data_IF_071082281398
#
_entry.id   IF_071082281398
#
_cell.length_a   1.000
_cell.length_b   1.000
_cell.length_c   1.000
_cell.angle_alpha   90.00
_cell.angle_beta   90.00
_cell.angle_gamma   90.00
#
_symmetry.space_group_name_H-M   'P 1'
#
loop_
_entity.id
_entity.type
_entity.pdbx_description
1 polymer ?
#
# COMPACT_ATOMS: atom_id res chain seq x y z
N UNK A 1 -26.07 -10.28 9.89
CA UNK A 1 -25.90 -10.20 8.28
C UNK A 1 -25.38 -8.24 8.19
N UNK A 2 -26.36 -7.59 8.76
CA UNK A 2 -25.95 -6.34 8.65
C UNK A 2 -24.24 -5.65 8.78
N UNK A 3 -23.55 -6.51 9.75
CA UNK A 3 -21.90 -5.81 9.64
C UNK A 3 -21.22 -6.61 8.71
N UNK A 4 -21.81 -7.57 7.64
CA UNK A 4 -21.20 -7.96 6.62
C UNK A 4 -21.61 -7.38 5.60
N UNK A 5 -22.43 -7.09 5.63
CA UNK A 5 -22.90 -6.28 4.13
C UNK A 5 -22.58 -4.97 4.22
N UNK A 6 -22.43 -4.42 5.38
CA UNK A 6 -21.68 -2.78 5.48
C UNK A 6 -20.30 -3.08 5.33
N UNK A 7 -19.28 -3.91 5.69
CA UNK A 7 -17.94 -4.75 5.31
C UNK A 7 -17.54 -4.46 4.02
N UNK A 8 -18.70 -5.24 3.76
CA UNK A 8 -18.96 -5.45 1.80
C UNK A 8 -19.12 -4.22 1.40
N UNK A 9 -20.05 -3.25 1.00
CA UNK A 9 -20.00 -2.10 0.69
C UNK A 9 -19.52 -0.71 0.82
N UNK A 10 -18.47 -0.97 2.38
CA UNK A 10 -17.23 -0.16 2.49
C UNK A 10 -16.31 -0.75 1.34
N UNK A 11 -16.06 -1.80 1.77
CA UNK A 11 -14.60 -2.75 0.36
C UNK A 11 -14.91 -1.93 -0.43
N UNK A 12 -16.30 -2.59 -0.95
CA UNK A 12 -16.73 -1.97 -2.54
C UNK A 12 -16.29 -0.71 -3.34
N UNK A 13 -16.86 0.67 -2.22
CA UNK A 13 -16.50 1.65 -2.63
C UNK A 13 -15.04 2.07 -2.61
N UNK A 14 -14.08 1.65 -1.75
CA UNK A 14 -12.36 2.00 -1.93
C UNK A 14 -12.32 1.34 -2.45
N UNK A 15 -12.83 0.06 -3.43
CA UNK A 15 -12.10 -0.21 -4.48
C UNK A 15 -12.49 0.48 -6.22
N UNK A 16 -13.79 1.44 -5.74
CA UNK A 16 -14.23 2.03 -7.24
C UNK A 16 -13.13 3.06 -7.33
N UNK A 17 -12.55 3.61 -6.38
CA UNK A 17 -11.55 5.07 -7.05
C UNK A 17 -10.12 4.56 -6.45
N UNK A 18 -9.11 5.39 -6.74
CA UNK A 18 -8.28 5.52 -6.66
C UNK A 18 -7.98 6.06 -5.24
N UNK A 19 -6.65 5.13 -4.09
CA UNK A 19 -6.56 6.32 -2.65
C UNK A 19 -6.42 7.40 -2.92
N UNK A 20 -7.58 8.28 -1.62
CA UNK A 20 -7.03 9.71 -1.36
C UNK A 20 -6.90 10.27 -0.21
N UNK A 21 -7.16 9.28 0.61
CA UNK A 21 -7.27 9.61 2.19
C UNK A 21 -5.35 9.12 2.44
N UNK A 22 -4.26 8.70 1.69
CA UNK A 22 -2.97 8.82 2.19
C UNK A 22 -2.51 8.52 0.70
N UNK A 23 -0.94 8.71 0.62
CA UNK A 23 -0.03 8.42 -0.18
C UNK A 23 1.22 7.03 0.20
N UNK A 24 1.09 6.77 1.31
CA UNK A 24 1.43 5.37 1.88
C UNK A 24 1.80 4.16 1.10
N UNK A 25 0.21 3.95 0.64
CA UNK A 25 0.23 2.92 -0.33
C UNK A 25 1.27 3.19 -1.71
N UNK A 26 2.18 4.17 -2.03
CA UNK A 26 3.19 4.61 -2.93
C UNK A 26 4.57 3.87 -2.25
N UNK A 27 4.92 4.07 -1.20
CA UNK A 27 5.41 3.60 0.02
C UNK A 27 5.67 1.89 -0.21
N UNK A 28 4.28 1.50 0.16
CA UNK A 28 3.92 0.05 -0.30
C UNK A 28 4.36 -0.82 -1.81
N UNK A 29 4.08 -0.11 -2.65
CA UNK A 29 4.28 -0.32 -3.81
C UNK A 29 6.10 -0.20 -4.14
N UNK A 30 6.13 1.06 -3.51
CA UNK A 30 7.76 0.83 -4.02
C UNK A 30 9.02 -0.13 -3.05
N UNK A 31 8.38 -0.10 -1.76
CA UNK A 31 9.74 -1.12 -1.02
C UNK A 31 9.58 -2.29 -1.65
N UNK A 32 8.01 -3.07 -1.80
CA UNK A 32 8.30 -4.41 -2.45
C UNK A 32 8.82 -4.32 -3.86
N UNK A 33 9.07 -3.55 -4.63
CA UNK A 33 9.79 -3.11 -6.17
C UNK A 33 11.25 -2.96 -5.73
N UNK A 34 11.49 -2.48 -4.75
CA UNK A 34 13.35 -2.52 -3.66
C UNK A 34 13.65 -3.84 -3.47
N UNK A 35 12.91 -4.61 -2.71
CA UNK A 35 13.14 -6.27 -2.57
C UNK A 35 12.85 -7.27 -3.76
N UNK A 36 11.80 -6.65 -4.80
CA UNK A 36 11.99 -7.78 -5.91
C UNK A 36 13.49 -7.55 -6.66
N UNK A 37 13.94 -6.41 -6.59
CA UNK A 37 15.47 -6.02 -7.18
C UNK A 37 16.51 -7.04 -6.31
N UNK A 38 16.45 -7.38 -5.11
CA UNK A 38 17.09 -8.25 -4.54
C UNK A 38 17.88 -7.09 -3.48
N UNK A 39 16.94 -5.89 -3.02
CA UNK A 39 17.84 -4.86 -2.07
C UNK A 39 17.21 -4.77 -0.77
N UNK A 40 17.57 -4.58 -0.01
CA UNK A 40 17.11 -4.63 1.31
C UNK A 40 16.24 -2.85 1.29
N UNK A 41 14.90 -2.86 1.78
CA UNK A 41 14.23 -1.81 1.46
C UNK A 41 14.42 -0.52 2.94
N UNK A 42 15.42 -1.05 3.62
CA UNK A 42 16.13 -0.09 4.68
C UNK A 42 17.28 0.61 4.02
N UNK A 43 17.73 -0.26 3.24
CA UNK A 43 19.31 0.34 2.76
C UNK A 43 19.50 1.57 2.55
N UNK A 44 18.35 2.20 1.45
CA UNK A 44 18.27 3.41 0.49
C UNK A 44 17.19 3.80 0.53
N UNK A 45 16.48 5.44 0.37
CA UNK A 45 15.80 5.94 0.86
C UNK A 45 15.50 6.41 -0.99
N UNK A 46 13.87 6.39 -0.87
CA UNK A 46 13.29 6.00 -2.65
C UNK A 46 14.26 7.19 -3.35
N UNK A 47 14.26 8.56 -3.00
CA UNK A 47 15.64 9.50 -3.39
C UNK A 47 16.77 9.02 -4.08
N UNK A 48 17.18 8.13 -3.13
CA UNK A 48 18.67 7.87 -3.53
C UNK A 48 19.31 7.37 -5.09
N UNK A 49 19.89 7.98 -5.20
CA UNK A 49 20.38 8.20 -6.59
C UNK A 49 20.99 6.04 -6.94
N UNK A 50 20.97 5.47 -6.09
CA UNK A 50 21.28 3.77 -5.89
C UNK A 50 20.33 3.07 -6.35
N UNK A 51 18.88 3.87 -6.45
CA UNK A 51 17.31 3.06 -6.56
C UNK A 51 17.05 3.80 -8.16
N UNK A 52 17.78 4.93 -8.40
CA UNK A 52 17.49 5.50 -9.77
C UNK A 52 16.75 4.24 -10.88
N UNK A 53 17.46 3.27 -11.15
CA UNK A 53 16.88 2.36 -11.76
C UNK A 53 15.90 1.61 -11.80
N UNK A 54 15.26 1.94 -10.48
CA UNK A 54 13.96 1.34 -10.58
C UNK A 54 12.75 2.52 -10.17
N UNK A 55 12.84 3.50 -10.84
CA UNK A 55 11.92 4.45 -10.67
C UNK A 55 11.14 4.31 -12.39
N UNK A 56 10.09 4.75 -11.89
CA UNK A 56 9.48 4.70 -12.99
C UNK A 56 8.08 5.73 -13.46
N UNK A 57 7.50 6.20 -14.03
CA UNK A 57 6.49 7.55 -14.62
C UNK A 57 5.47 7.22 -13.45
N UNK A 58 5.15 6.18 -13.30
CA UNK A 58 3.67 6.00 -12.49
C UNK A 58 4.28 6.28 -10.68
N UNK A 59 5.55 6.20 -10.22
CA UNK A 59 6.02 6.48 -9.25
C UNK A 59 6.78 7.93 -8.86
N UNK A 60 7.51 7.93 -10.06
CA UNK A 60 8.14 9.29 -10.31
C UNK A 60 7.84 9.97 -11.87
N UNK A 61 6.68 10.63 -11.69
CA UNK A 61 6.73 11.40 -12.80
C UNK A 61 7.33 12.73 -13.21
N UNK A 62 7.39 12.36 -14.36
CA UNK A 62 8.35 14.47 -14.97
C UNK A 62 7.41 15.19 -15.50
N UNK A 63 7.93 16.36 -15.41
CA UNK A 63 7.00 17.31 -16.76
C UNK A 63 6.03 17.97 -16.01
N UNK A 64 5.18 18.12 -16.95
CA UNK A 64 3.59 18.35 -16.62
C UNK A 64 2.86 17.91 -15.33
N UNK A 65 2.90 16.29 -15.31
CA UNK A 65 2.64 15.10 -14.46
C UNK A 65 2.88 15.46 -13.07
N UNK A 66 4.34 16.51 -12.76
CA UNK A 66 4.57 16.94 -11.34
C UNK A 66 3.44 17.48 -10.98
N UNK A 67 2.30 17.73 -11.20
CA UNK A 67 1.54 18.89 -10.53
C UNK A 67 -0.21 17.83 -9.91
N UNK A 68 -0.63 18.41 -9.16
CA UNK A 68 -1.43 17.53 -8.27
C UNK A 68 -1.15 17.40 -6.88
N UNK A 69 -2.38 16.74 -6.12
CA UNK A 69 -2.57 15.78 -5.16
C UNK A 69 -1.39 14.63 -4.71
N UNK A 70 -0.56 14.89 -3.63
CA UNK A 70 0.05 13.98 -2.67
C UNK A 70 1.39 13.56 -3.79
N UNK A 71 1.84 14.94 -4.29
CA UNK A 71 2.94 14.62 -5.00
C UNK A 71 4.47 15.53 -4.30
N UNK A 72 5.21 14.71 -3.84
CA UNK A 72 6.65 15.23 -3.29
C UNK A 72 7.29 16.21 -4.60
N UNK A 73 7.94 17.15 -4.11
CA UNK A 73 9.29 17.60 -4.56
C UNK A 73 10.26 17.15 -3.98
N UNK A 74 11.74 16.75 -4.09
CA UNK A 74 13.30 16.69 -3.67
C UNK A 74 13.69 17.75 -4.24
N UNK A 75 14.64 18.63 -3.27
CA UNK A 75 15.33 19.99 -3.52
C UNK A 75 16.45 19.57 -4.60
N UNK A 76 16.46 18.33 -4.99
CA UNK A 76 17.38 17.81 -5.70
C UNK A 76 16.28 17.76 -7.04
N UNK A 77 15.11 18.02 -7.17
CA UNK A 77 14.52 18.63 -8.88
C UNK A 77 13.72 17.16 -8.70
N UNK A 78 13.88 16.10 -8.46
CA UNK A 78 12.59 14.75 -7.82
C UNK A 78 11.73 14.95 -7.46
N UNK A 79 10.52 14.50 -8.62
CA UNK A 79 9.09 14.16 -9.01
C UNK A 79 8.63 13.10 -8.08
N UNK A 80 8.03 12.71 -6.90
CA UNK A 80 7.62 11.31 -6.78
C UNK A 80 5.93 11.64 -5.77
N UNK A 81 5.63 10.19 -5.74
CA UNK A 81 4.52 10.20 -5.24
C UNK A 81 4.45 9.55 -4.07
N UNK A 82 5.51 8.96 -3.58
CA UNK A 82 6.24 8.30 -2.66
C UNK A 82 6.11 9.87 -1.41
N UNK A 83 5.58 9.81 -0.17
CA UNK A 83 5.63 9.98 1.09
C UNK A 83 7.18 10.20 1.61
N UNK A 84 7.71 10.92 1.67
CA UNK A 84 9.28 11.22 2.34
C UNK A 84 10.24 10.73 2.13
N UNK A 85 10.58 11.01 0.32
CA UNK A 85 11.38 10.02 -0.28
C UNK A 85 12.68 10.08 0.39
N UNK A 86 13.25 11.09 1.07
CA UNK A 86 14.32 11.15 1.16
C UNK A 86 14.76 10.37 2.18
N UNK A 87 13.91 9.50 3.38
CA UNK A 87 14.27 8.60 4.18
C UNK A 87 13.99 7.24 3.69
N UNK A 88 14.87 6.35 4.46
CA UNK A 88 14.31 4.49 4.27
C UNK A 88 13.02 4.25 4.56
N UNK A 89 13.05 3.05 4.75
CA UNK A 89 11.59 2.97 4.90
C UNK A 89 11.37 2.53 6.62
N UNK A 90 9.76 2.92 7.07
CA UNK A 90 10.03 2.90 8.35
C UNK A 90 9.13 1.61 8.88
N UNK A 91 8.54 1.04 8.13
CA UNK A 91 7.70 -0.53 7.92
C UNK A 91 8.64 -1.53 8.42
N UNK A 92 8.16 -2.08 9.70
CA UNK A 92 8.42 -3.81 10.29
C UNK A 92 8.51 -4.51 9.25
N UNK A 93 9.52 -5.76 9.52
CA UNK A 93 9.57 -6.40 8.70
C UNK A 93 8.60 -7.53 8.22
N UNK A 94 7.03 -7.34 8.97
CA UNK A 94 6.05 -8.08 8.60
C UNK A 94 5.35 -7.47 7.41
N UNK A 95 5.39 -6.14 7.71
CA UNK A 95 4.75 -5.43 6.54
C UNK A 95 5.49 -5.05 5.37
N UNK A 96 6.99 -5.21 5.27
CA UNK A 96 7.84 -5.55 3.99
C UNK A 96 7.55 -6.34 3.42
N UNK A 97 7.45 -7.93 4.40
CA UNK A 97 6.82 -9.08 3.72
C UNK A 97 5.25 -8.95 2.89
N UNK A 98 4.44 -8.37 3.24
CA UNK A 98 3.91 -7.78 2.60
C UNK A 98 3.48 -7.45 1.15
N UNK A 99 4.01 -5.85 1.73
CA UNK A 99 4.29 -5.77 -0.16
C UNK A 99 5.81 -6.21 -0.67
N UNK A 100 6.52 -6.99 -0.54
CA UNK A 100 6.62 -8.04 -1.45
C UNK A 100 5.94 -9.01 -1.81
N UNK A 101 4.86 -9.50 -1.32
CA UNK A 101 4.44 -10.60 -1.47
C UNK A 101 3.15 -9.66 -2.66
N UNK A 102 2.80 -8.36 -2.28
CA UNK A 102 1.91 -8.34 -3.19
C UNK A 102 2.33 -7.72 -4.49
N UNK A 103 3.48 -7.49 -4.60
CA UNK A 103 4.33 -7.21 -5.77
C UNK A 103 4.66 -8.45 -6.52
N UNK A 104 5.15 -9.56 -6.16
CA UNK A 104 5.30 -10.47 -6.50
C UNK A 104 4.20 -11.15 -7.10
N UNK A 105 2.96 -11.10 -6.39
CA UNK A 105 1.56 -11.56 -7.24
C UNK A 105 0.82 -10.71 -7.42
N UNK A 106 1.42 -9.60 -8.12
CA UNK A 106 0.54 -8.72 -9.16
C UNK A 106 0.98 -8.68 -10.32
N UNK A 107 -0.07 -8.66 -11.37
CA UNK A 107 0.28 -8.59 -12.84
C UNK A 107 1.31 -7.31 -12.94
N UNK A 108 2.32 -7.09 -13.49
CA UNK A 108 2.77 -5.72 -14.39
C UNK A 108 1.98 -4.52 -14.99
N UNK A 109 2.02 -3.60 -13.95
CA UNK A 109 1.30 -2.12 -14.39
C UNK A 109 -0.07 -2.24 -13.87
N UNK A 110 -0.16 -2.82 -12.59
CA UNK A 110 -2.11 -2.76 -11.98
C UNK A 110 -1.87 -1.93 -10.97
N UNK A 111 -0.39 -1.12 -10.62
CA UNK A 111 -0.65 -0.02 -9.73
C UNK A 111 -1.67 -0.15 -8.26
N UNK A 112 -2.01 0.73 -8.12
CA UNK A 112 -3.07 0.54 -6.32
C UNK A 112 -3.23 -0.67 -6.63
N UNK A 113 -4.15 -1.15 -7.53
CA UNK A 113 -5.31 -2.29 -7.39
C UNK A 113 -5.33 -3.28 -6.33
N UNK A 114 -3.53 -3.81 -7.00
CA UNK A 114 -3.35 -5.01 -5.75
C UNK A 114 -3.48 -4.65 -4.55
N UNK A 115 -2.74 -3.60 -4.11
CA UNK A 115 -2.41 -3.00 -2.40
C UNK A 115 -4.63 -2.58 -2.01
N UNK A 116 -5.16 -2.46 -2.96
CA UNK A 116 -6.52 -2.13 -2.70
C UNK A 116 -7.63 -3.32 -2.38
N UNK A 117 -7.14 -4.18 -3.81
CA UNK A 117 -7.99 -5.67 -3.30
C UNK A 117 -7.51 -6.46 -2.15
N UNK A 118 -6.27 -6.78 -1.85
CA UNK A 118 -5.46 -7.11 -1.07
C UNK A 118 -6.08 -6.82 0.29
N UNK A 119 -5.55 -5.26 0.86
CA UNK A 119 -7.05 -4.67 1.74
C UNK A 119 -8.20 -5.49 2.17
N UNK A 120 -8.65 -5.35 1.10
CA UNK A 120 -10.34 -5.32 0.81
C UNK A 120 -10.38 -6.69 1.54
N UNK A 121 -9.65 -7.93 1.03
CA UNK A 121 -9.44 -9.37 1.44
C UNK A 121 -9.38 -9.37 2.70
N UNK A 122 -8.20 -8.75 3.24
CA UNK A 122 -7.93 -8.94 4.51
C UNK A 122 -8.38 -8.15 5.76
N UNK A 123 -9.69 -7.27 5.21
CA UNK A 123 -10.27 -6.28 5.88
C UNK A 123 -11.35 -6.72 6.83
N UNK A 124 -12.18 -7.60 5.15
CA UNK A 124 -13.08 -8.18 5.10
C UNK A 124 -13.50 -9.84 5.68
N UNK A 125 -12.15 -10.13 5.51
CA UNK A 125 -11.92 -11.70 6.04
C UNK A 125 -11.90 -11.39 7.60
N UNK A 126 -10.87 -10.34 8.15
CA UNK A 126 -10.65 -10.22 9.80
C UNK A 126 -12.24 -10.16 10.02
N UNK A 127 -13.07 -9.33 9.62
CA UNK A 127 -14.27 -9.30 9.78
C UNK A 127 -15.28 -10.12 10.20
N UNK A 128 -15.10 -11.56 8.92
CA UNK A 128 -15.79 -12.73 9.11
C UNK A 128 -15.08 -13.45 10.29
N UNK A 129 -13.47 -13.50 10.51
CA UNK A 129 -13.11 -14.15 11.59
C UNK A 129 -13.38 -13.33 13.08
N UNK A 130 -13.86 -12.43 13.29
CA UNK A 130 -13.91 -11.83 14.72
C UNK A 130 -15.41 -12.09 14.44
N UNK A 131 -16.60 -12.01 13.62
CA UNK A 131 -17.88 -12.76 14.07
C UNK A 131 -18.19 -14.17 14.13
N UNK A 132 -16.97 -14.85 13.69
CA UNK A 132 -16.91 -16.24 13.47
C UNK A 132 -16.07 -16.68 15.18
N UNK A 133 -15.64 -16.06 15.24
CA UNK A 133 -15.02 -16.37 17.20
C UNK A 133 -16.24 -15.75 17.65
N UNK A 134 -16.48 -14.45 17.89
CA UNK A 134 -17.62 -14.01 18.95
C UNK A 134 -18.78 -14.93 19.05
N UNK A 135 -19.20 -15.36 17.70
CA UNK A 135 -20.48 -16.44 17.86
C UNK A 135 -19.99 -17.99 18.18
N UNK A 136 -18.44 -18.28 18.47
CA UNK A 136 -18.27 -19.43 19.15
C UNK A 136 -18.18 -19.15 20.57
N UNK A 137 -18.09 -17.87 20.94
CA UNK A 137 -17.52 -17.93 22.44
C UNK A 137 -18.46 -17.14 23.25
N UNK A 138 -20.07 -16.53 22.47
CA UNK A 138 -21.00 -16.59 22.77
C UNK A 138 -20.76 -14.69 23.64
N UNK A 139 -22.15 -14.51 24.20
CA UNK A 139 -22.06 -12.84 24.97
C UNK A 139 -21.46 -13.06 26.18
N UNK A 140 -19.83 -12.35 26.43
CA UNK A 140 -19.68 -11.93 27.72
C UNK A 140 -20.37 -11.38 28.39
N UNK A 141 -21.38 -10.94 28.16
CA UNK A 141 -22.11 -10.74 28.87
C UNK A 141 -23.51 -11.03 29.48
N UNK A 142 -23.54 -12.30 29.03
CA UNK A 142 -25.00 -13.19 29.67
C UNK A 142 -24.32 -14.54 30.29
N UNK A 143 -22.65 -14.74 30.32
CA UNK A 143 -22.35 -15.18 31.33
C UNK A 143 -22.30 -14.96 32.96
#
# INVERSE_FOLDING_TARGET
ALVLAGAAAVAAAALAAPPRTSTDMYRYAWDGRVQSAGISPYAHPPAAPQLARLRDGWLFPSGAACTGWGLTRTSDGLCTRINRPTVPTIYPPVAEGWFAAVHLLSPPGSRHKPLQTGGAVLAFGTTVALLAVGRRRGDPHRA
#
